data_IF_657134683203
#
_entry.id   IF_657134683203
#
_cell.length_a   1.000
_cell.length_b   1.000
_cell.length_c   1.000
_cell.angle_alpha   90.00
_cell.angle_beta   90.00
_cell.angle_gamma   90.00
#
_symmetry.space_group_name_H-M   'P 1'
#
loop_
_entity.id
_entity.type
_entity.pdbx_description
1 polymer ?
#
# COMPACT_ATOMS: atom_id res chain seq x y z
N UNK A 1 -0.19 44.37 -3.21
CA UNK A 1 1.30 43.46 -1.99
C UNK A 1 0.85 43.29 -0.72
N UNK A 2 0.42 42.28 -1.03
CA UNK A 2 0.64 40.88 -0.08
C UNK A 2 1.85 40.59 0.59
N UNK A 3 2.68 40.88 1.62
CA UNK A 3 3.84 40.70 2.20
C UNK A 3 4.35 39.01 2.27
N UNK A 4 5.14 38.34 1.67
CA UNK A 4 6.04 37.17 1.76
C UNK A 4 6.26 37.29 3.37
N UNK A 5 5.80 36.01 3.90
CA UNK A 5 5.63 35.54 5.12
C UNK A 5 7.59 34.63 5.11
N UNK A 6 8.69 34.88 6.21
CA UNK A 6 9.79 34.50 5.93
C UNK A 6 9.80 33.47 6.37
N UNK A 7 10.05 32.27 5.37
CA UNK A 7 10.17 30.84 5.58
C UNK A 7 11.88 31.24 6.66
N UNK A 8 11.97 31.18 7.56
CA UNK A 8 13.35 30.94 8.52
C UNK A 8 14.29 29.89 7.68
N UNK A 9 14.42 29.37 6.78
CA UNK A 9 14.57 27.82 6.61
C UNK A 9 15.72 27.86 5.18
N UNK A 10 15.50 28.92 4.67
CA UNK A 10 16.48 28.68 3.50
C UNK A 10 17.35 29.57 3.85
N UNK A 11 18.43 28.96 3.58
CA UNK A 11 19.95 29.74 3.76
C UNK A 11 20.76 29.95 2.41
N UNK A 12 20.09 29.77 1.19
CA UNK A 12 20.30 29.94 -0.24
C UNK A 12 19.68 31.49 -0.83
N UNK A 13 20.41 32.42 -1.60
CA UNK A 13 20.04 33.46 -2.01
C UNK A 13 19.04 33.47 -2.64
N UNK A 14 17.72 33.76 -2.99
CA UNK A 14 16.89 33.62 -3.83
C UNK A 14 17.28 34.17 -5.75
N UNK A 15 17.86 33.11 -6.34
CA UNK A 15 18.09 33.68 -7.62
C UNK A 15 17.33 32.24 -8.46
N UNK A 16 17.04 32.77 -9.59
CA UNK A 16 16.09 32.03 -10.68
C UNK A 16 16.35 30.65 -10.87
N UNK A 17 17.87 30.27 -10.77
CA UNK A 17 18.31 28.78 -11.07
C UNK A 17 18.03 27.87 -9.74
N UNK A 18 17.74 28.59 -8.82
CA UNK A 18 17.40 27.86 -7.38
C UNK A 18 15.66 27.56 -7.04
N UNK A 19 14.93 27.52 -8.37
CA UNK A 19 13.59 26.96 -8.11
C UNK A 19 13.56 25.83 -8.28
N UNK A 20 14.68 25.14 -8.71
CA UNK A 20 14.88 24.16 -8.92
C UNK A 20 15.03 22.93 -7.78
N UNK A 21 15.19 23.73 -6.60
CA UNK A 21 15.40 23.08 -5.11
C UNK A 21 14.62 22.49 -5.04
N UNK A 22 13.49 23.14 -4.86
CA UNK A 22 11.95 22.47 -3.93
C UNK A 22 11.39 21.75 -5.29
N UNK A 23 11.33 21.73 -6.44
CA UNK A 23 10.92 20.93 -7.02
C UNK A 23 11.77 19.52 -7.15
N UNK A 24 13.00 19.60 -6.52
CA UNK A 24 13.72 18.19 -6.64
C UNK A 24 13.38 16.99 -5.63
N UNK A 25 12.89 16.19 -6.47
CA UNK A 25 12.56 14.67 -5.96
C UNK A 25 13.47 13.74 -5.11
N UNK A 26 13.69 13.69 -4.14
CA UNK A 26 14.88 13.15 -3.23
C UNK A 26 14.00 11.87 -3.06
N UNK A 27 13.09 11.47 -2.95
CA UNK A 27 12.44 10.48 -3.18
C UNK A 27 12.35 9.28 -4.26
N UNK A 28 12.79 9.65 -5.48
CA UNK A 28 13.25 8.47 -6.21
C UNK A 28 14.62 8.01 -6.31
N UNK A 29 15.03 6.68 -6.76
CA UNK A 29 16.49 6.46 -6.29
C UNK A 29 17.31 7.46 -7.49
N UNK A 30 18.44 7.58 -7.94
CA UNK A 30 19.36 7.86 -8.74
C UNK A 30 19.80 7.49 -9.64
N UNK A 31 19.60 7.76 -10.44
CA UNK A 31 19.89 7.33 -12.25
C UNK A 31 21.91 7.14 -11.97
N UNK A 32 22.51 6.29 -12.69
CA UNK A 32 24.03 6.39 -12.89
C UNK A 32 23.47 6.95 -14.53
N UNK A 33 24.66 7.65 -14.50
CA UNK A 33 24.92 8.59 -16.05
C UNK A 33 26.88 8.34 -15.89
N UNK A 34 26.81 7.99 -17.54
CA UNK A 34 28.41 7.77 -17.78
C UNK A 34 28.64 9.20 -17.82
N UNK A 35 30.46 9.25 -17.98
CA UNK A 35 31.04 10.77 -18.10
C UNK A 35 31.15 11.27 -19.30
N UNK A 36 29.57 10.73 -20.36
CA UNK A 36 29.83 11.32 -21.46
C UNK A 36 28.46 12.47 -21.75
N UNK A 37 28.74 13.98 -21.97
CA UNK A 37 28.08 14.50 -22.53
C UNK A 37 26.45 14.32 -23.44
N UNK A 38 27.06 13.16 -23.94
CA UNK A 38 25.46 12.23 -24.80
C UNK A 38 24.88 11.66 -24.02
N UNK A 39 25.21 10.98 -23.10
CA UNK A 39 24.38 10.31 -21.88
C UNK A 39 23.18 11.20 -20.87
N UNK A 40 23.75 12.52 -20.60
CA UNK A 40 22.66 13.58 -20.61
C UNK A 40 21.71 14.01 -21.43
N UNK A 41 21.52 13.65 -22.54
CA UNK A 41 20.69 13.93 -23.76
C UNK A 41 20.05 12.71 -23.43
N UNK A 42 20.35 11.46 -23.78
CA UNK A 42 19.54 10.52 -23.71
C UNK A 42 18.39 10.32 -22.14
N UNK A 43 18.67 11.07 -21.07
CA UNK A 43 18.18 11.53 -19.91
C UNK A 43 16.57 11.33 -20.25
N UNK A 44 15.30 10.59 -19.69
CA UNK A 44 14.03 11.16 -20.25
C UNK A 44 13.84 11.93 -19.02
N UNK A 45 12.91 12.91 -20.34
CA UNK A 45 12.17 14.55 -20.27
C UNK A 45 11.46 14.21 -18.51
N UNK A 46 12.57 15.19 -17.63
CA UNK A 46 11.71 15.87 -16.48
C UNK A 46 10.26 15.82 -15.74
N UNK A 47 9.67 16.40 -16.80
CA UNK A 47 8.53 16.86 -17.03
C UNK A 47 7.30 15.16 -16.77
N UNK A 48 7.40 15.02 -18.01
CA UNK A 48 7.17 12.91 -17.96
C UNK A 48 7.27 12.29 -16.63
N UNK A 49 8.73 12.29 -16.23
CA UNK A 49 9.10 11.81 -14.97
C UNK A 49 8.85 12.18 -13.84
N UNK A 50 7.71 13.95 -13.32
CA UNK A 50 7.28 14.06 -12.07
C UNK A 50 5.87 14.00 -12.64
N UNK A 51 5.25 13.50 -13.86
CA UNK A 51 3.69 13.59 -13.71
C UNK A 51 3.35 11.71 -13.44
N UNK A 52 4.24 10.90 -13.82
CA UNK A 52 4.46 9.75 -13.24
C UNK A 52 4.88 9.12 -12.14
N UNK A 53 5.34 10.33 -11.63
CA UNK A 53 5.59 9.95 -9.68
C UNK A 53 4.42 10.47 -9.19
N UNK A 54 3.42 11.59 -9.53
CA UNK A 54 2.22 11.91 -8.91
C UNK A 54 1.22 11.14 -9.04
N UNK A 55 1.55 10.30 -10.13
CA UNK A 55 0.76 8.99 -10.29
C UNK A 55 0.91 8.03 -9.30
N UNK A 56 2.34 7.56 -9.04
CA UNK A 56 2.51 6.73 -8.07
C UNK A 56 2.29 7.16 -6.62
N UNK A 57 2.42 8.44 -6.34
CA UNK A 57 2.00 9.24 -4.92
C UNK A 57 0.27 8.34 -4.67
N UNK A 58 -0.63 8.73 -5.75
CA UNK A 58 -1.94 8.65 -5.90
C UNK A 58 -1.96 7.60 -5.87
N UNK A 59 -1.55 6.61 -6.51
CA UNK A 59 -1.78 4.72 -6.31
C UNK A 59 -1.26 4.41 -5.09
N UNK A 60 -0.11 4.58 -4.45
CA UNK A 60 -0.14 4.05 -3.28
C UNK A 60 -1.32 4.79 -2.23
N UNK A 61 -1.40 5.59 -1.85
CA UNK A 61 -2.48 6.08 -1.44
C UNK A 61 -4.40 5.36 -1.34
N UNK A 62 -4.26 5.29 -2.67
CA UNK A 62 -5.53 4.64 -3.32
C UNK A 62 -5.07 2.90 -2.41
N UNK A 63 -4.47 2.65 -2.90
CA UNK A 63 -3.78 0.72 -2.39
C UNK A 63 -3.82 0.36 -0.73
N UNK A 64 -3.29 1.52 -0.05
CA UNK A 64 -3.55 2.13 1.27
C UNK A 64 -5.15 1.86 1.87
N UNK A 65 -5.93 1.82 1.31
CA UNK A 65 -7.33 2.06 1.57
C UNK A 65 -8.60 1.19 0.91
N UNK A 66 -7.39 0.50 -0.24
CA UNK A 66 -8.18 -0.57 -1.35
C UNK A 66 -7.66 -1.66 -0.43
N UNK A 67 -6.71 -1.80 0.15
CA UNK A 67 -6.55 -3.26 1.20
C UNK A 67 -7.42 -3.84 1.86
N UNK A 68 -6.89 -2.96 2.81
CA UNK A 68 -8.07 -3.03 4.23
C UNK A 68 -9.45 -3.25 3.80
N UNK A 69 -9.83 -2.20 2.80
CA UNK A 69 -11.80 -2.10 2.64
C UNK A 69 -11.82 -3.81 2.00
N UNK A 70 -11.01 -3.82 1.03
CA UNK A 70 -11.17 -5.21 -0.12
C UNK A 70 -11.32 -6.40 1.29
N UNK A 71 -10.38 -6.43 2.07
CA UNK A 71 -10.30 -7.63 3.34
C UNK A 71 -11.50 -7.46 4.08
N UNK A 72 -12.09 -6.43 4.80
CA UNK A 72 -13.07 -6.12 5.41
C UNK A 72 -14.53 -6.81 4.93
N UNK A 73 -14.52 -6.55 3.26
CA UNK A 73 -15.99 -6.43 2.43
C UNK A 73 -15.83 -8.24 2.29
N UNK A 74 -15.08 -8.72 1.78
CA UNK A 74 -14.51 -10.05 1.57
C UNK A 74 -15.04 -11.05 2.69
N UNK A 75 -14.65 -10.35 3.84
CA UNK A 75 -14.88 -11.27 5.01
C UNK A 75 -15.95 -11.10 5.56
N UNK A 76 -16.88 -9.92 5.18
CA UNK A 76 -18.55 -9.54 5.67
C UNK A 76 -18.94 -10.46 4.51
N UNK A 77 -18.79 -10.60 3.01
CA UNK A 77 -19.54 -11.39 2.26
C UNK A 77 -19.42 -12.66 2.30
N UNK A 78 -18.08 -13.12 3.13
CA UNK A 78 -17.61 -14.47 3.16
C UNK A 78 -18.52 -15.28 4.96
N UNK A 79 -18.54 -13.89 5.41
CA UNK A 79 -19.55 -14.64 6.76
C UNK A 79 -20.63 -14.67 6.62
N UNK A 80 -21.40 -13.85 5.30
CA UNK A 80 -23.28 -13.90 5.18
C UNK A 80 -22.83 -15.35 4.10
N UNK A 81 -22.22 -15.72 3.93
CA UNK A 81 -22.13 -17.35 2.52
C UNK A 81 -21.95 -18.35 3.93
N UNK A 82 -20.92 -18.28 4.60
CA UNK A 82 -21.29 -19.04 5.76
C UNK A 82 -22.58 -19.20 6.46
N UNK A 83 -23.52 -17.77 6.96
CA UNK A 83 -24.53 -17.90 7.75
C UNK A 83 -25.46 -18.18 6.82
N UNK A 84 -25.86 -18.15 5.24
CA UNK A 84 -26.60 -18.80 4.43
C UNK A 84 -26.36 -19.90 4.37
N UNK A 85 -25.41 -20.96 4.56
CA UNK A 85 -25.25 -22.14 4.82
C UNK A 85 -25.70 -22.87 5.72
N UNK A 86 -25.70 -21.77 6.69
CA UNK A 86 -26.81 -22.63 8.29
C UNK A 86 -25.23 -23.75 9.08
N UNK A 87 -25.76 -24.36 10.20
CA UNK A 87 -25.19 -25.72 10.34
C UNK A 87 -25.15 -25.76 11.90
N UNK A 88 -25.00 -27.13 12.41
CA UNK A 88 -24.78 -27.21 13.94
C UNK A 88 -24.68 -26.30 14.88
N UNK A 89 -23.82 -25.71 14.85
CA UNK A 89 -22.51 -24.51 15.93
C UNK A 89 -24.12 -23.33 15.70
N UNK A 90 -24.73 -23.10 14.51
CA UNK A 90 -25.69 -21.99 14.77
C UNK A 90 -26.76 -22.45 15.43
N UNK A 91 -27.23 -23.78 14.65
CA UNK A 91 -28.48 -24.13 15.84
C UNK A 91 -28.39 -24.32 17.15
N UNK A 92 -27.46 -24.64 17.71
CA UNK A 92 -27.11 -25.07 18.82
C UNK A 92 -26.66 -23.28 19.70
N UNK A 93 -26.53 -22.35 18.73
CA UNK A 93 -26.69 -20.82 19.72
C UNK A 93 -25.48 -20.96 19.74
N UNK A 94 -24.65 -21.29 19.65
CA UNK A 94 -22.79 -20.81 20.17
C UNK A 94 -22.20 -20.05 19.35
N UNK A 95 -22.65 -20.12 17.76
CA UNK A 95 -21.92 -18.97 16.94
C UNK A 95 -23.27 -18.45 15.99
N UNK A 96 -23.07 -17.01 15.70
CA UNK A 96 -24.35 -16.34 15.17
C UNK A 96 -23.90 -16.01 13.34
N UNK A 97 -22.37 -16.32 13.09
CA UNK A 97 -22.12 -15.75 11.89
C UNK A 97 -21.30 -17.31 11.39
N UNK A 98 -20.22 -17.59 11.87
CA UNK A 98 -19.71 -19.23 11.44
C UNK A 98 -19.97 -20.05 12.19
N UNK A 99 -21.40 -21.04 10.88
CA UNK A 99 -21.87 -21.92 11.39
C UNK A 99 -21.68 -23.37 11.24
N UNK A 100 -20.75 -23.70 10.80
CA UNK A 100 -19.82 -24.87 10.78
C UNK A 100 -17.98 -25.08 10.61
N UNK A 101 -17.80 -26.58 11.20
CA UNK A 101 -16.39 -26.62 10.98
C UNK A 101 -15.87 -26.12 9.99
N UNK A 102 -16.49 -26.54 8.58
CA UNK A 102 -15.84 -26.59 7.39
C UNK A 102 -16.04 -24.97 7.23
N UNK A 103 -16.43 -24.12 7.68
CA UNK A 103 -16.72 -22.44 7.60
C UNK A 103 -15.58 -21.76 8.80
N UNK A 104 -15.50 -22.91 9.84
CA UNK A 104 -13.89 -22.39 10.60
C UNK A 104 -12.94 -22.16 9.98
N UNK A 105 -12.38 -23.12 8.98
CA UNK A 105 -11.80 -23.18 8.39
C UNK A 105 -11.34 -22.24 7.14
N UNK A 106 -12.12 -22.90 6.09
CA UNK A 106 -12.37 -21.85 4.73
C UNK A 106 -12.18 -20.27 5.48
N UNK A 107 -12.83 -19.83 5.82
CA UNK A 107 -13.64 -18.31 6.23
C UNK A 107 -12.06 -17.64 6.27
N UNK A 108 -11.78 -18.14 7.78
CA UNK A 108 -9.87 -17.04 8.39
C UNK A 108 -9.17 -17.65 7.26
N UNK A 109 -8.96 -18.70 6.41
CA UNK A 109 -7.92 -19.05 5.21
C UNK A 109 -7.91 -17.79 4.23
N UNK A 110 -9.60 -17.76 4.01
CA UNK A 110 -9.74 -17.04 2.57
C UNK A 110 -9.49 -15.46 2.82
N UNK A 111 -9.84 -15.39 3.89
CA UNK A 111 -9.79 -13.75 4.52
C UNK A 111 -8.38 -12.98 4.44
N UNK A 112 -7.43 -14.31 5.21
CA UNK A 112 -5.81 -14.20 5.69
C UNK A 112 -5.16 -14.32 4.64
N UNK A 113 -5.78 -15.27 3.38
CA UNK A 113 -4.84 -15.05 1.99
C UNK A 113 -4.75 -13.55 1.50
N UNK A 114 -6.07 -13.02 1.66
CA UNK A 114 -6.37 -11.75 1.10
C UNK A 114 -5.58 -10.52 1.58
N UNK A 115 -5.35 -10.43 2.87
CA UNK A 115 -4.80 -9.69 3.23
C UNK A 115 -3.09 -9.82 3.75
N UNK A 116 -2.71 -10.88 3.61
CA UNK A 116 -1.48 -10.84 2.56
C UNK A 116 -1.16 -10.86 1.80
N UNK A 117 -2.05 -11.61 0.96
CA UNK A 117 -1.87 -11.03 -0.59
C UNK A 117 -1.50 -9.45 -1.05
N UNK A 118 -2.61 -8.69 -0.42
CA UNK A 118 -2.59 -6.97 -0.37
C UNK A 118 -1.31 -6.77 -0.12
N UNK A 119 -0.23 -7.23 0.96
CA UNK A 119 0.68 -6.86 1.74
C UNK A 119 1.76 -7.28 0.69
N UNK A 120 2.14 -8.38 0.41
CA UNK A 120 2.94 -8.78 -0.96
C UNK A 120 2.76 -8.18 -2.08
N UNK A 121 1.51 -7.60 -2.64
CA UNK A 121 1.39 -6.94 -3.64
C UNK A 121 2.14 -5.54 -3.44
N UNK A 122 1.92 -4.52 -2.23
CA UNK A 122 2.45 -3.33 -1.85
C UNK A 122 3.95 -4.04 -2.16
N UNK A 123 4.43 -4.68 -1.76
CA UNK A 123 5.82 -4.88 -1.61
C UNK A 123 6.71 -5.66 -3.16
N UNK A 124 5.39 -5.88 -3.64
CA UNK A 124 5.87 -6.18 -5.48
C UNK A 124 5.61 -5.01 -6.29
N UNK A 125 4.94 -4.19 -6.19
CA UNK A 125 4.65 -2.71 -6.71
C UNK A 125 5.87 -1.71 -6.11
N UNK A 126 6.43 -1.96 -5.31
CA UNK A 126 7.50 -0.94 -4.69
C UNK A 126 8.88 -1.46 -5.39
N UNK A 127 8.67 -2.51 -5.09
CA UNK A 127 9.69 -3.09 -6.39
C UNK A 127 9.76 -2.79 -7.44
N UNK A 128 8.79 -2.83 -7.94
CA UNK A 128 8.71 -2.36 -9.67
C UNK A 128 9.13 -0.85 -9.60
N UNK A 129 8.35 0.07 -9.01
CA UNK A 129 8.84 1.29 -8.85
C UNK A 129 10.37 1.81 -8.36
N UNK A 130 10.63 1.16 -7.19
CA UNK A 130 12.39 1.32 -7.21
C UNK A 130 13.10 1.30 -8.46
N UNK A 131 12.80 -0.52 -9.28
CA UNK A 131 13.51 -0.36 -10.59
C UNK A 131 13.37 0.60 -11.41
N UNK A 132 12.05 1.16 -11.84
CA UNK A 132 11.86 1.95 -12.86
C UNK A 132 12.11 3.61 -12.16
N UNK A 133 12.78 3.51 -11.54
CA UNK A 133 12.87 4.75 -11.01
C UNK A 133 11.94 6.01 -10.59
N UNK A 134 11.37 4.93 -10.26
CA UNK A 134 10.29 6.54 -9.89
C UNK A 134 9.55 6.25 -8.41
N UNK A 135 9.08 7.32 -7.97
CA UNK A 135 9.38 7.03 -6.65
C UNK A 135 8.67 5.90 -5.31
N UNK A 136 9.21 5.86 -5.11
CA UNK A 136 9.13 4.56 -3.96
C UNK A 136 8.95 4.68 -2.68
N UNK A 137 9.26 5.75 -2.03
CA UNK A 137 9.04 6.16 -0.21
C UNK A 137 7.54 6.13 0.29
N UNK A 138 6.76 6.40 -0.79
CA UNK A 138 5.19 6.15 -0.47
C UNK A 138 4.90 4.78 -0.22
N UNK A 139 5.31 4.29 -1.00
CA UNK A 139 4.49 2.61 -1.09
C UNK A 139 5.63 1.89 0.15
N UNK A 140 6.99 2.33 0.21
CA UNK A 140 7.29 1.81 1.69
C UNK A 140 6.87 2.22 2.84
N UNK A 141 6.24 3.47 2.68
CA UNK A 141 5.25 3.80 3.86
C UNK A 141 3.29 2.50 3.66
N UNK A 142 3.39 2.35 2.73
CA UNK A 142 1.71 1.50 2.60
C UNK A 142 2.46 0.03 2.91
N UNK A 143 3.66 -0.17 2.55
CA UNK A 143 4.29 -1.70 2.89
C UNK A 143 4.38 -1.87 4.41
N UNK A 144 4.87 -0.55 5.12
CA UNK A 144 4.52 -0.60 6.44
C UNK A 144 3.17 -0.65 7.46
N UNK A 145 2.58 0.01 6.68
CA UNK A 145 1.26 -0.22 7.45
C UNK A 145 0.68 -1.39 7.28
N UNK A 146 1.02 -2.02 6.08
CA UNK A 146 0.12 -3.77 5.45
C UNK A 146 0.42 -4.55 6.51
N UNK A 147 1.97 -4.63 6.61
CA UNK A 147 2.52 -5.85 7.22
C UNK A 147 1.59 -5.62 8.88
N UNK A 148 1.64 -4.65 9.69
CA UNK A 148 1.01 -4.96 10.82
C UNK A 148 -0.32 -5.45 11.22
N UNK A 149 -1.30 -4.84 9.38
CA UNK A 149 -2.72 -4.92 9.05
C UNK A 149 -2.76 -6.34 8.97
N UNK A 150 -1.45 -7.30 8.28
CA UNK A 150 -1.71 -8.75 7.82
C UNK A 150 -1.15 -9.32 9.31
N UNK A 151 -0.25 -8.76 9.77
CA UNK A 151 0.02 -10.04 11.43
C UNK A 151 -1.39 -9.55 12.31
N UNK A 152 -1.75 -8.73 12.33
CA UNK A 152 -3.50 -8.59 13.18
C UNK A 152 -4.35 -9.34 12.61
N UNK A 153 -4.80 -9.87 11.23
CA UNK A 153 -5.53 -10.69 10.61
C UNK A 153 -5.13 -12.39 10.42
N UNK A 154 -3.31 -12.22 10.83
CA UNK A 154 -3.42 -13.81 11.09
C UNK A 154 -3.27 -14.25 12.84
N UNK A 155 -3.18 -12.93 13.39
CA UNK A 155 -3.07 -13.47 14.65
C UNK A 155 -4.20 -13.26 15.64
N UNK A 156 -5.53 -12.43 15.15
CA UNK A 156 -6.80 -12.53 15.61
C UNK A 156 -7.53 -13.32 14.46
N UNK A 157 -7.67 -13.79 13.07
CA UNK A 157 -8.37 -14.14 12.34
C UNK A 157 -8.02 -15.52 12.12
N UNK A 158 -6.52 -15.83 11.68
CA UNK A 158 -6.64 -16.93 11.05
C UNK A 158 -6.54 -18.03 12.47
N UNK A 159 -5.91 -18.17 13.68
CA UNK A 159 -6.25 -18.47 14.78
C UNK A 159 -7.62 -19.34 14.50
N UNK A 160 -8.91 -18.70 14.57
CA UNK A 160 -10.16 -19.31 14.27
C UNK A 160 -9.67 -21.09 13.47
N UNK A 161 -8.94 -21.36 12.61
CA UNK A 161 -8.90 -22.29 11.53
C UNK A 161 -8.29 -23.26 12.30
N UNK A 162 -7.27 -23.01 13.58
CA UNK A 162 -6.49 -23.54 14.45
C UNK A 162 -7.35 -24.53 15.60
N UNK A 163 -7.65 -23.10 16.57
CA UNK A 163 -8.53 -23.63 17.38
C UNK A 163 -9.59 -24.13 17.71
N UNK A 164 -10.33 -24.03 16.34
CA UNK A 164 -11.89 -23.63 16.42
C UNK A 164 -12.59 -22.69 17.41
N UNK A 165 -13.93 -22.97 17.53
CA UNK A 165 -14.71 -22.43 18.60
C UNK A 165 -14.66 -23.24 19.32
#
# INVERSE_FOLDING_TARGET
MPAKEDNFMNTQPEHPENDLVDEADFSNRPRIYSDDPDSLADAPDPALEHEKNKKSSRQALIYLFAVPLVTFVSAYVLAWVSRLQGGPICDAGEAVWICSRAAELWWPITTSVIAFGGMLGSAWILYDKYRNYLRWRPWMGVLWILIPFSMLWGTSVLTLSILGH
#
